data_IF_329859280173
#
_entry.id   IF_329859280173
#
_cell.length_a   1.000
_cell.length_b   1.000
_cell.length_c   1.000
_cell.angle_alpha   90.00
_cell.angle_beta   90.00
_cell.angle_gamma   90.00
#
_symmetry.space_group_name_H-M   'P 1'
#
loop_
_entity.id
_entity.type
_entity.pdbx_description
1 polymer ?
#
# COMPACT_ATOMS: atom_id res chain seq x y z
N UNK A 1 15.75 -2.45 18.18
CA UNK A 1 14.35 -2.42 17.47
C UNK A 1 13.60 -1.24 18.19
N UNK A 2 13.62 0.01 18.01
CA UNK A 2 13.11 0.95 19.01
C UNK A 2 11.70 1.17 18.21
N UNK A 3 10.70 0.81 18.89
CA UNK A 3 9.21 1.30 19.11
C UNK A 3 9.34 3.13 19.48
N UNK A 4 9.13 3.56 18.46
CA UNK A 4 9.12 5.34 18.45
C UNK A 4 8.02 5.79 18.80
N UNK A 5 6.83 4.86 19.43
CA UNK A 5 5.44 5.20 19.39
C UNK A 5 4.47 5.37 18.59
N UNK A 6 5.10 4.89 17.45
CA UNK A 6 4.12 5.07 16.07
C UNK A 6 3.06 4.07 15.75
N UNK A 7 1.96 4.98 15.45
CA UNK A 7 1.14 3.89 14.62
C UNK A 7 0.75 3.79 13.60
N UNK A 8 -0.08 2.69 13.05
CA UNK A 8 -0.21 2.49 11.42
C UNK A 8 -1.96 3.00 11.59
N UNK A 9 -1.78 4.37 10.72
CA UNK A 9 -2.86 4.80 9.97
C UNK A 9 -3.95 3.01 9.47
N UNK A 10 -5.41 3.23 10.35
CA UNK A 10 -6.26 2.33 9.86
C UNK A 10 -6.56 2.20 8.19
N UNK A 11 -6.57 3.15 7.71
CA UNK A 11 -6.72 4.02 6.41
C UNK A 11 -5.26 3.91 5.42
N UNK A 12 -4.89 4.13 5.50
CA UNK A 12 -3.80 4.14 4.10
C UNK A 12 -2.35 3.81 4.99
N UNK A 13 -2.04 2.27 5.81
CA UNK A 13 -1.33 1.78 6.21
C UNK A 13 0.15 2.63 7.01
N UNK A 14 -0.13 3.77 6.45
CA UNK A 14 1.31 4.93 6.84
C UNK A 14 1.83 4.96 8.50
N UNK A 15 2.90 4.89 8.80
CA UNK A 15 3.43 5.28 10.17
C UNK A 15 2.95 6.26 10.38
N UNK A 16 2.38 7.13 12.00
CA UNK A 16 2.21 8.64 12.13
C UNK A 16 2.66 8.73 13.82
N UNK A 17 2.93 9.84 14.31
CA UNK A 17 3.04 9.57 16.00
C UNK A 17 1.58 10.15 16.77
N UNK A 18 0.65 9.77 17.44
CA UNK A 18 -0.58 9.86 17.67
C UNK A 18 -0.39 11.04 18.75
N UNK A 19 -1.19 11.97 18.72
CA UNK A 19 -1.26 13.06 19.21
C UNK A 19 -1.85 13.04 20.91
N UNK A 20 -0.71 13.26 21.90
CA UNK A 20 -0.85 12.85 23.24
C UNK A 20 -2.34 13.84 23.73
N UNK A 21 -2.95 12.48 24.82
CA UNK A 21 -4.44 13.34 25.22
C UNK A 21 -5.31 12.27 25.94
N UNK A 22 -6.00 12.52 26.39
CA UNK A 22 -6.90 12.02 27.57
C UNK A 22 -8.23 11.67 26.44
N UNK A 23 -8.58 10.67 25.93
CA UNK A 23 -9.72 9.98 24.97
C UNK A 23 -9.41 8.97 24.53
N UNK A 24 -10.40 8.16 22.79
CA UNK A 24 -10.19 7.19 22.21
C UNK A 24 -8.74 7.20 21.57
N UNK A 25 -7.92 6.31 21.42
CA UNK A 25 -6.66 5.88 20.28
C UNK A 25 -7.09 6.64 19.19
N UNK A 26 -6.65 7.55 18.87
CA UNK A 26 -6.47 7.72 17.32
C UNK A 26 -6.00 6.75 16.55
N UNK A 27 -6.52 6.42 15.29
CA UNK A 27 -6.46 5.57 14.41
C UNK A 27 -6.10 6.04 13.14
N UNK A 28 -6.17 7.51 13.00
CA UNK A 28 -5.95 7.81 11.31
C UNK A 28 -5.03 9.27 11.36
N UNK A 29 -4.38 8.81 10.62
CA UNK A 29 -3.19 10.00 10.65
C UNK A 29 -3.66 11.27 10.40
N UNK A 30 -4.71 11.83 9.94
CA UNK A 30 -5.71 12.69 9.63
C UNK A 30 -7.17 12.59 9.08
N UNK A 31 -7.86 13.93 9.08
CA UNK A 31 -9.04 14.22 9.54
C UNK A 31 -9.79 13.13 7.78
N UNK A 32 -8.71 13.87 7.00
CA UNK A 32 -9.55 12.88 5.48
C UNK A 32 -9.47 11.38 5.54
N UNK A 33 -8.22 10.66 6.25
CA UNK A 33 -8.86 9.67 6.10
C UNK A 33 -9.63 8.59 6.94
N UNK A 34 -10.18 9.58 7.83
CA UNK A 34 -11.00 8.96 8.87
C UNK A 34 -12.50 9.26 8.11
N UNK A 35 -12.91 10.37 7.14
CA UNK A 35 -13.57 10.68 6.57
C UNK A 35 -14.33 9.45 5.42
N UNK A 36 -12.86 9.61 4.82
CA UNK A 36 -12.65 8.31 3.59
C UNK A 36 -13.48 6.59 4.30
N UNK A 37 -12.38 6.59 5.46
CA UNK A 37 -12.50 4.92 6.18
C UNK A 37 -14.10 4.90 6.22
N UNK A 38 -15.30 6.31 6.88
CA UNK A 38 -16.88 6.08 6.88
C UNK A 38 -17.16 6.17 5.55
N UNK A 39 -17.17 7.10 4.52
CA UNK A 39 -17.57 6.24 3.38
C UNK A 39 -17.25 5.15 2.62
N UNK A 40 -16.14 4.21 2.91
CA UNK A 40 -15.66 3.11 2.66
C UNK A 40 -16.56 2.30 3.20
N UNK A 41 -16.91 1.99 4.72
CA UNK A 41 -18.32 1.67 4.66
C UNK A 41 -19.71 1.35 4.47
N UNK A 42 -19.94 2.95 4.36
CA UNK A 42 -20.87 2.87 3.63
C UNK A 42 -21.17 1.55 2.15
N UNK A 43 -20.29 2.24 1.11
CA UNK A 43 -20.05 1.97 -0.17
C UNK A 43 -20.04 0.46 0.07
N UNK A 44 -19.23 -0.37 0.95
CA UNK A 44 -19.17 -1.93 1.68
C UNK A 44 -20.43 -2.54 1.98
N UNK A 45 -21.44 -1.74 2.66
CA UNK A 45 -23.01 -1.82 3.47
C UNK A 45 -23.32 -2.35 1.81
N UNK A 46 -23.08 -1.58 1.32
CA UNK A 46 -24.14 -0.96 0.15
C UNK A 46 -24.14 -2.27 -1.43
N UNK A 47 -22.86 -2.69 -0.72
CA UNK A 47 -22.03 -3.45 -1.87
C UNK A 47 -22.07 -5.23 -1.30
N UNK A 48 -22.43 -5.18 -0.23
CA UNK A 48 -22.50 -6.36 0.48
C UNK A 48 -21.29 -7.22 0.59
N UNK A 49 -20.19 -6.34 0.85
CA UNK A 49 -18.89 -6.58 1.24
C UNK A 49 -18.58 -7.72 2.38
N UNK A 50 -17.70 -8.99 2.42
CA UNK A 50 -18.02 -9.30 3.54
C UNK A 50 -16.53 -8.79 4.47
N UNK A 51 -16.29 -9.00 5.85
CA UNK A 51 -15.49 -8.37 6.87
C UNK A 51 -13.60 -8.74 5.90
N UNK A 52 -13.81 -9.59 5.22
CA UNK A 52 -12.28 -9.58 4.31
C UNK A 52 -12.24 -8.91 2.71
N UNK A 53 -13.32 -8.55 2.82
CA UNK A 53 -13.76 -7.99 1.39
C UNK A 53 -12.94 -6.75 0.72
N UNK A 54 -12.46 -6.23 0.06
CA UNK A 54 -11.47 -5.05 -0.46
C UNK A 54 -12.40 -4.54 -2.46
N UNK A 55 -13.15 -3.33 -1.94
CA UNK A 55 -13.61 -3.18 -3.78
C UNK A 55 -12.13 -1.78 -3.67
N UNK A 56 -11.74 -2.84 -4.86
CA UNK A 56 -10.80 -1.64 -5.83
C UNK A 56 -11.78 -1.36 -7.22
N UNK A 57 -11.10 0.17 -7.96
CA UNK A 57 -11.75 0.31 -9.05
C UNK A 57 -10.63 -0.91 -10.25
N UNK A 58 -11.25 -1.17 -11.24
CA UNK A 58 -10.79 -1.79 -12.09
C UNK A 58 -9.59 -1.11 -12.40
N UNK A 59 -9.13 -0.20 -12.70
CA UNK A 59 -7.82 0.91 -12.94
C UNK A 59 -6.58 0.68 -12.01
N UNK A 60 -7.05 0.81 -11.01
CA UNK A 60 -6.09 0.69 -9.54
C UNK A 60 -5.43 -0.73 -9.79
N UNK A 61 -6.37 -1.77 -10.45
CA UNK A 61 -5.98 -3.07 -10.00
C UNK A 61 -5.78 -3.97 -10.96
N UNK A 62 -5.32 -3.04 -12.22
CA UNK A 62 -4.84 -3.52 -13.20
C UNK A 62 -3.24 -2.50 -13.21
N UNK A 63 -3.40 -1.72 -12.99
CA UNK A 63 -2.05 -0.76 -12.21
C UNK A 63 -1.59 -2.11 -11.16
N UNK A 64 -1.93 -2.27 -10.22
CA UNK A 64 -0.96 -3.28 -9.27
C UNK A 64 -0.27 -4.15 -10.23
N UNK A 65 -1.83 -5.08 -10.43
CA UNK A 65 -1.07 -6.19 -11.49
C UNK A 65 0.16 -6.07 -12.34
N UNK A 66 0.07 -5.11 -12.68
CA UNK A 66 0.89 -4.47 -14.10
C UNK A 66 2.45 -4.17 -13.66
N UNK A 67 2.35 -3.61 -12.54
CA UNK A 67 3.28 -3.34 -11.55
C UNK A 67 4.15 -4.98 -10.18
N UNK A 68 3.29 -5.35 -10.44
CA UNK A 68 3.68 -7.04 -9.53
C UNK A 68 4.11 -7.66 -10.88
N UNK A 69 4.03 -7.14 -12.21
CA UNK A 69 4.59 -7.98 -13.14
C UNK A 69 5.81 -7.44 -13.78
N UNK A 70 6.07 -6.18 -13.60
CA UNK A 70 7.15 -5.72 -14.14
C UNK A 70 7.87 -6.12 -12.59
N UNK A 71 7.57 -6.37 -11.15
CA UNK A 71 8.87 -6.53 -10.49
C UNK A 71 9.49 -7.69 -10.46
N UNK A 72 8.43 -9.06 -10.59
CA UNK A 72 8.62 -10.12 -11.15
C UNK A 72 9.56 -10.32 -12.47
N UNK A 73 9.82 -9.53 -13.69
CA UNK A 73 10.52 -9.83 -14.68
C UNK A 73 12.18 -8.73 -14.00
N UNK A 74 11.58 -7.77 -13.74
CA UNK A 74 12.82 -7.20 -12.54
C UNK A 74 13.53 -8.08 -11.76
N UNK A 75 12.91 -9.03 -11.35
CA UNK A 75 13.75 -10.01 -10.37
C UNK A 75 14.47 -11.05 -10.82
N UNK A 76 13.69 -11.66 -11.93
CA UNK A 76 14.15 -12.58 -12.97
C UNK A 76 15.39 -11.64 -13.86
N UNK A 77 15.23 -10.66 -14.30
CA UNK A 77 16.62 -9.86 -14.48
C UNK A 77 17.83 -10.03 -14.25
N UNK A 78 17.72 -9.55 -12.86
CA UNK A 78 19.11 -10.01 -11.50
C UNK A 78 20.12 -11.11 -11.86
N UNK A 79 19.56 -12.33 -11.98
CA UNK A 79 19.80 -13.56 -12.10
C UNK A 79 20.84 -13.34 -13.79
N UNK A 80 19.96 -12.93 -14.60
CA UNK A 80 20.73 -12.89 -16.28
C UNK A 80 21.36 -11.71 -16.17
N UNK A 81 21.12 -10.72 -15.70
CA UNK A 81 22.25 -9.43 -15.30
C UNK A 81 23.74 -10.20 -14.93
N UNK A 82 23.95 -10.23 -13.72
CA UNK A 82 24.54 -11.29 -12.94
C UNK A 82 25.31 -12.32 -13.58
N UNK A 83 24.85 -13.07 -14.53
CA UNK A 83 25.68 -13.75 -15.40
C UNK A 83 26.48 -13.23 -16.40
N UNK A 84 26.10 -12.00 -16.69
CA UNK A 84 26.46 -11.25 -18.12
C UNK A 84 27.40 -10.46 -17.95
N UNK A 85 27.48 -10.06 -16.68
CA UNK A 85 28.63 -9.61 -15.75
C UNK A 85 28.35 -7.70 -16.15
N UNK A 86 26.99 -7.79 -15.88
CA UNK A 86 26.66 -6.23 -15.28
C UNK A 86 26.90 -5.71 -14.31
N UNK A 87 27.23 -4.37 -14.27
CA UNK A 87 27.48 -3.47 -13.26
C UNK A 87 26.49 -3.93 -11.70
N UNK A 88 27.25 -4.07 -10.60
CA UNK A 88 25.93 -4.42 -9.70
C UNK A 88 25.17 -3.39 -8.75
N UNK A 89 25.91 -1.67 -9.58
CA UNK A 89 25.07 -0.39 -8.98
C UNK A 89 23.71 -0.60 -9.91
N UNK A 90 24.16 -0.71 -11.20
CA UNK A 90 23.14 -0.59 -12.40
C UNK A 90 22.18 -1.77 -12.13
N UNK A 91 22.45 -3.43 -11.61
CA UNK A 91 21.17 -3.81 -11.03
C UNK A 91 20.14 -3.46 -10.39
N UNK A 92 21.20 -3.03 -8.85
CA UNK A 92 20.33 -2.35 -7.80
C UNK A 92 19.75 -1.32 -8.39
N UNK A 93 19.98 -0.10 -9.23
CA UNK A 93 19.41 1.04 -9.75
C UNK A 93 18.05 0.62 -10.44
N UNK A 94 18.10 -0.13 -11.37
CA UNK A 94 17.54 -1.11 -11.88
C UNK A 94 16.27 -1.56 -10.87
N UNK A 95 16.78 -2.70 -10.18
CA UNK A 95 15.06 -3.40 -9.21
C UNK A 95 14.78 -2.12 -7.79
N UNK A 96 15.74 -1.31 -7.70
CA UNK A 96 15.22 0.03 -7.22
C UNK A 96 14.15 0.69 -7.48
N UNK A 97 14.25 1.19 -9.04
CA UNK A 97 13.25 2.12 -10.23
C UNK A 97 12.05 1.50 -9.42
N UNK A 98 12.02 -0.04 -10.14
CA UNK A 98 11.18 -0.85 -10.71
C UNK A 98 10.06 -1.20 -9.04
N UNK A 99 10.33 -1.24 -7.60
CA UNK A 99 10.24 -1.08 -6.79
C UNK A 99 9.42 0.38 -6.32
N UNK A 100 10.48 1.06 -6.63
CA UNK A 100 9.31 2.39 -6.15
C UNK A 100 8.67 2.84 -7.46
N UNK A 101 8.40 2.50 -8.35
CA UNK A 101 7.15 2.22 -9.44
C UNK A 101 6.40 1.84 -8.90
N UNK A 102 6.14 0.88 -8.27
CA UNK A 102 5.08 -0.38 -7.53
C UNK A 102 5.00 0.45 -6.63
N UNK A 103 5.51 0.91 -5.00
CA UNK A 103 4.91 1.70 -3.80
C UNK A 103 4.37 2.65 -4.23
N UNK A 104 4.70 3.44 -5.27
CA UNK A 104 4.22 4.55 -5.70
C UNK A 104 2.69 4.69 -6.45
N UNK A 105 1.84 3.50 -6.56
CA UNK A 105 1.05 3.25 -6.71
C UNK A 105 -0.31 3.86 -5.95
N UNK A 106 -1.29 4.27 -6.40
CA UNK A 106 -2.04 5.21 -5.34
C UNK A 106 -3.36 3.79 -5.39
N UNK A 107 -3.32 2.58 -4.69
CA UNK A 107 -3.94 1.63 -4.17
C UNK A 107 -5.17 1.86 -3.28
N UNK A 108 -5.44 3.36 -3.32
CA UNK A 108 -6.90 3.93 -2.34
C UNK A 108 -7.88 3.12 -2.64
N UNK A 109 -8.16 2.16 -1.46
CA UNK A 109 -9.60 1.57 -1.81
C UNK A 109 -11.07 2.35 -1.97
N UNK A 110 -11.91 1.72 -2.52
CA UNK A 110 -13.23 2.44 -2.91
C UNK A 110 -14.23 1.53 -1.83
N UNK A 111 -13.66 0.58 -0.82
CA UNK A 111 -14.64 0.06 -0.07
C UNK A 111 -13.48 -1.15 0.77
N UNK A 112 -13.57 -0.57 1.81
CA UNK A 112 -13.15 -1.89 3.14
C UNK A 112 -14.63 -2.45 3.45
N UNK A 113 -14.45 -4.44 3.57
CA UNK A 113 -15.42 -4.89 4.49
C UNK A 113 -14.77 -4.39 5.89
N UNK A 114 -15.86 -4.53 6.56
CA UNK A 114 -15.39 -4.73 8.12
C UNK A 114 -16.11 -5.58 8.82
N UNK A 115 -15.53 -6.44 9.92
CA UNK A 115 -16.34 -7.06 11.19
C UNK A 115 -16.48 -6.51 12.20
#
# INVERSE_FOLDING_TARGET
>A
MSDDGTIRCVWCGSRFVPSPGPGRPQRYCRRSHRQRAYEARQVASDHGLGEDDVLLSKATFISLRDGLFRLEAASDDVATDRSEGVDPDTIIDGLTTVINDVVSIDWEPKAVGEG
#
